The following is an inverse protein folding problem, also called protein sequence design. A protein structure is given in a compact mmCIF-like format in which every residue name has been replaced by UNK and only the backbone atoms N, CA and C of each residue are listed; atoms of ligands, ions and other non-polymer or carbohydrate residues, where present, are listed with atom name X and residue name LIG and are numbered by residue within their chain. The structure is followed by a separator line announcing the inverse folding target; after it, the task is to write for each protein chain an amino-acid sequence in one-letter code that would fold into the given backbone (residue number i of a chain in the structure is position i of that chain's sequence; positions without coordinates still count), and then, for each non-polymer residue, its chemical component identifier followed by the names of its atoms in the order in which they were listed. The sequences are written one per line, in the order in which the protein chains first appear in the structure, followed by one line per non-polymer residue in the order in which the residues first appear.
data_IF_474863799588
#
_entry.id   IF_474863799588
#
_cell.length_a   1.000
_cell.length_b   1.000
_cell.length_c   1.000
_cell.angle_alpha   90.00
_cell.angle_beta   90.00
_cell.angle_gamma   90.00
#
_symmetry.space_group_name_H-M   'P 1'
#
loop_
_entity.id
_entity.type
_entity.pdbx_description
1 polymer ?
#
# COMPACT_ATOMS: atom_id res chain seq x y z
N UNK A 1 20.25 -14.05 15.01
CA UNK A 1 19.06 -14.03 14.49
C UNK A 1 19.09 -12.75 13.61
N UNK A 2 18.31 -12.88 12.36
CA UNK A 2 18.10 -11.93 11.40
C UNK A 2 16.54 -11.61 11.34
N UNK A 3 16.27 -10.22 11.35
CA UNK A 3 14.56 -10.27 11.22
C UNK A 3 14.33 -9.81 10.25
N UNK A 4 14.64 -9.93 8.96
CA UNK A 4 14.96 -9.81 7.87
C UNK A 4 13.71 -10.39 6.77
N UNK A 5 12.52 -9.50 7.09
CA UNK A 5 11.15 -10.08 6.19
C UNK A 5 11.27 -10.70 4.81
N UNK A 6 10.78 -12.02 5.15
CA UNK A 6 10.79 -12.82 3.02
C UNK A 6 9.31 -12.84 3.14
N UNK A 7 8.94 -13.16 1.65
CA UNK A 7 7.74 -13.76 1.21
C UNK A 7 7.12 -14.99 1.88
N UNK A 8 7.92 -15.72 2.54
CA UNK A 8 7.44 -17.17 3.32
C UNK A 8 6.90 -16.63 4.71
N UNK A 9 7.25 -15.77 5.02
CA UNK A 9 6.26 -15.21 6.56
C UNK A 9 5.43 -14.35 5.89
N UNK A 10 4.72 -14.50 5.20
CA UNK A 10 3.11 -14.30 4.75
C UNK A 10 2.58 -12.65 5.14
N UNK A 11 3.54 -11.44 4.95
CA UNK A 11 3.44 -10.63 5.47
C UNK A 11 2.65 -9.56 3.98
N UNK A 12 1.32 -9.25 4.59
CA UNK A 12 0.11 -8.67 3.01
C UNK A 12 -0.01 -6.83 3.99
N UNK A 13 0.07 -6.21 2.82
CA UNK A 13 -0.15 -4.77 3.59
C UNK A 13 -1.58 -4.11 1.88
N UNK A 14 -2.57 -3.43 2.55
CA UNK A 14 -3.80 -2.78 1.83
C UNK A 14 -3.16 -2.13 0.94
N UNK A 15 -3.71 -1.57 -0.05
CA UNK A 15 -3.14 -0.27 -0.98
C UNK A 15 -3.33 0.74 -0.47
N UNK A 16 -5.04 0.76 0.27
CA UNK A 16 -5.49 2.20 1.07
C UNK A 16 -4.16 2.35 2.71
N UNK A 17 -3.51 1.67 3.11
CA UNK A 17 -2.45 1.75 3.96
C UNK A 17 -1.24 2.85 3.49
N UNK A 18 -0.36 1.73 3.07
CA UNK A 18 1.23 2.42 2.96
C UNK A 18 0.81 3.96 1.57
N UNK A 19 -0.56 3.57 0.89
CA UNK A 19 -1.15 5.01 -0.41
C UNK A 19 -1.87 5.70 0.69
N UNK A 20 -2.53 5.66 1.96
CA UNK A 20 -3.00 6.60 2.59
C UNK A 20 -2.33 8.16 2.54
N UNK A 21 -3.44 9.21 2.34
CA UNK A 21 -2.83 10.56 1.43
C UNK A 21 -2.71 11.61 3.00
N UNK A 22 -2.65 10.70 3.95
CA UNK A 22 -3.04 11.60 5.22
C UNK A 22 -4.11 12.55 5.82
N UNK A 23 -4.68 12.51 4.83
CA UNK A 23 -5.81 13.82 5.01
C UNK A 23 -6.57 12.73 6.53
N UNK A 24 -7.53 14.02 7.39
CA UNK A 24 -7.55 13.95 8.44
C UNK A 24 -8.83 14.96 8.40
N UNK A 25 -9.74 14.79 9.66
CA UNK A 25 -10.94 15.25 9.82
C UNK A 25 -10.45 17.04 10.06
N UNK A 26 -9.16 17.27 10.29
CA UNK A 26 -8.65 18.62 10.76
C UNK A 26 -7.90 19.26 10.19
N UNK A 27 -7.00 18.30 8.63
CA UNK A 27 -6.40 18.98 7.79
C UNK A 27 -6.08 17.95 6.23
N UNK A 28 -5.65 19.22 5.57
CA UNK A 28 -5.87 18.28 3.91
C UNK A 28 -4.70 17.08 3.91
N UNK A 29 -4.49 17.14 2.93
CA UNK A 29 -3.72 15.62 2.91
C UNK A 29 -2.18 16.08 2.93
N UNK A 30 -1.20 15.41 2.96
CA UNK A 30 0.16 15.67 3.26
C UNK A 30 1.15 14.77 2.44
N UNK A 31 0.51 13.97 1.21
CA UNK A 31 1.09 12.94 0.62
C UNK A 31 0.35 12.95 -0.51
N UNK A 32 0.84 12.81 -1.75
CA UNK A 32 0.03 12.77 -2.86
C UNK A 32 -0.19 11.07 -2.89
N UNK A 33 -1.23 11.04 -4.11
CA UNK A 33 -1.66 9.32 -4.16
C UNK A 33 -0.56 8.90 -4.76
N UNK A 34 -0.41 7.46 -4.64
CA UNK A 34 0.69 6.59 -4.65
C UNK A 34 -0.31 5.46 -5.88
N UNK A 35 0.67 5.22 -7.38
CA UNK A 35 0.18 4.95 -8.32
C UNK A 35 0.20 2.96 -7.59
N UNK A 36 -0.70 2.24 -7.46
CA UNK A 36 -0.88 1.11 -7.38
C UNK A 36 0.32 -0.03 -8.01
N UNK A 37 0.69 0.36 -9.32
CA UNK A 37 1.89 -0.49 -9.72
C UNK A 37 3.18 0.06 -8.99
N UNK A 38 3.03 1.14 -8.00
CA UNK A 38 4.48 1.21 -7.53
C UNK A 38 4.41 0.96 -6.03
N UNK A 39 3.46 0.67 -5.70
CA UNK A 39 2.98 0.37 -4.31
C UNK A 39 3.59 -1.05 -4.18
N UNK A 40 3.27 -1.91 -5.27
CA UNK A 40 3.50 -3.63 -5.37
C UNK A 40 4.82 -3.58 -5.58
N UNK A 41 5.53 -3.12 -6.49
CA UNK A 41 6.85 -2.66 -6.29
C UNK A 41 7.87 -2.90 -5.11
N UNK A 42 7.92 -1.63 -4.68
CA UNK A 42 8.00 -1.29 -3.39
C UNK A 42 7.95 -2.24 -2.17
N UNK A 43 6.92 -2.68 -1.82
CA UNK A 43 6.34 -3.97 -1.33
C UNK A 43 7.30 -4.90 -1.17
N UNK A 44 7.37 -5.64 -2.54
CA UNK A 44 7.89 -6.53 -3.19
C UNK A 44 9.53 -6.63 -2.96
N UNK A 45 9.71 -5.59 -3.10
CA UNK A 45 11.21 -5.43 -2.61
C UNK A 45 11.81 -4.86 -1.16
N UNK A 46 10.54 -4.64 -0.48
CA UNK A 46 11.02 -4.64 1.47
C UNK A 46 10.40 -6.40 1.92
N UNK A 47 10.42 -7.50 1.07
CA UNK A 47 10.09 -8.40 1.10
C UNK A 47 8.66 -8.96 1.80
N UNK A 48 7.79 -8.01 1.35
CA UNK A 48 5.96 -8.41 1.72
C UNK A 48 5.35 -9.80 0.95
N UNK A 49 4.75 -10.43 0.89
CA UNK A 49 4.30 -11.31 -0.11
C UNK A 49 3.43 -10.93 -0.88
N UNK A 50 2.24 -10.00 -0.41
CA UNK A 50 1.47 -9.65 -1.34
C UNK A 50 0.63 -8.25 -0.39
N UNK A 51 -0.26 -8.35 -1.51
CA UNK A 51 -1.26 -6.89 -1.14
C UNK A 51 -2.96 -7.12 -0.82
N UNK A 52 -3.39 -6.30 -0.66
CA UNK A 52 -4.93 -6.45 -0.72
C UNK A 52 -5.13 -5.21 -1.04
N UNK A 53 -6.60 -4.99 -1.47
CA UNK A 53 -7.16 -3.70 -2.57
C UNK A 53 -8.64 -3.79 -2.54
N UNK A 54 -9.47 -2.58 -1.63
CA UNK A 54 -10.91 -2.47 -2.20
C UNK A 54 -10.91 -2.16 -3.66
N UNK A 55 -11.82 -2.17 -3.59
CA UNK A 55 -12.51 -1.86 -5.80
C UNK A 55 -11.85 -0.76 -5.80
N UNK A 56 -12.27 0.44 -5.00
CA UNK A 56 -11.75 2.19 -5.44
C UNK A 56 -10.42 2.75 -5.52
N UNK A 57 -9.72 1.81 -4.80
CA UNK A 57 -8.34 1.63 -4.18
C UNK A 57 -7.49 1.12 -5.72
N UNK A 58 -8.04 0.27 -6.60
CA UNK A 58 -7.23 0.16 -7.70
C UNK A 58 -8.01 0.85 -8.79
N UNK A 59 -9.46 0.81 -9.18
CA UNK A 59 -10.35 1.02 -10.02
C UNK A 59 -11.17 2.19 -9.92
N UNK A 60 -10.61 3.66 -10.17
CA UNK A 60 -11.96 5.25 -9.79
C UNK A 60 -13.13 4.67 -9.51
N UNK A 61 -13.81 5.26 -8.76
CA UNK A 61 -15.15 4.69 -8.91
C UNK A 61 -15.75 5.46 -10.19
N UNK A 62 -15.98 4.58 -11.06
CA UNK A 62 -16.88 5.24 -12.52
C UNK A 62 -16.48 5.25 -13.25
N UNK A 63 -15.06 4.61 -13.55
CA UNK A 63 -14.48 5.26 -14.95
C UNK A 63 -14.54 4.07 -15.75
#
# INVERSE_FOLDING_TARGET
MSFNPTPADRFTFGLWTVGWQARDPFGDATREAIDPVRTVNELAARGAYGVTFHDDDLIPFGS
#
